data_IF_109558614650
#
_entry.id   IF_109558614650
#
_cell.length_a   1.000
_cell.length_b   1.000
_cell.length_c   1.000
_cell.angle_alpha   90.00
_cell.angle_beta   90.00
_cell.angle_gamma   90.00
#
_symmetry.space_group_name_H-M   'P 1'
#
loop_
_entity.id
_entity.type
_entity.pdbx_description
1 polymer ?
#
# COMPACT_ATOMS: atom_id res chain seq x y z
N UNK A 1 28.00 35.29 28.66
CA UNK A 1 28.81 34.49 28.19
C UNK A 1 28.24 32.66 27.97
N UNK A 2 28.08 32.34 29.31
CA UNK A 2 27.71 30.60 29.67
C UNK A 2 26.22 30.68 29.44
N UNK A 3 25.52 31.57 29.31
CA UNK A 3 23.47 31.46 28.96
C UNK A 3 23.44 31.53 27.63
N UNK A 4 24.56 32.23 26.68
CA UNK A 4 24.16 32.22 25.46
C UNK A 4 24.50 30.48 25.02
N UNK A 5 26.29 30.06 25.64
CA UNK A 5 26.06 28.50 24.99
C UNK A 5 25.28 28.03 25.35
N UNK A 6 24.87 27.41 26.48
CA UNK A 6 23.99 26.76 26.97
C UNK A 6 22.18 26.91 26.06
N UNK A 7 21.93 28.36 25.22
CA UNK A 7 21.06 28.43 24.27
C UNK A 7 21.68 27.68 23.30
N UNK A 8 22.74 27.99 22.81
CA UNK A 8 23.26 27.12 21.50
C UNK A 8 23.47 26.06 21.46
N UNK A 9 23.69 25.59 22.91
CA UNK A 9 23.88 23.72 22.57
C UNK A 9 22.02 23.22 22.76
N UNK A 10 21.30 24.22 23.36
CA UNK A 10 19.35 23.66 23.39
C UNK A 10 19.73 23.63 21.92
N UNK A 11 19.74 24.62 21.26
CA UNK A 11 18.86 24.81 20.22
C UNK A 11 19.65 23.61 18.80
N UNK A 12 20.84 23.75 19.09
CA UNK A 12 21.72 22.69 18.27
C UNK A 12 20.97 21.18 18.43
N UNK A 13 20.71 20.87 19.79
CA UNK A 13 20.09 19.54 20.59
C UNK A 13 18.83 19.26 19.82
N UNK A 14 17.83 20.13 19.96
CA UNK A 14 16.48 20.37 19.36
C UNK A 14 16.74 20.08 17.60
N UNK A 15 18.27 21.00 16.88
CA UNK A 15 17.74 20.82 15.47
C UNK A 15 18.01 19.46 15.12
N UNK A 16 19.10 18.91 15.74
CA UNK A 16 19.47 17.47 15.75
C UNK A 16 18.37 16.17 15.71
N UNK A 17 17.25 16.66 16.86
CA UNK A 17 16.41 15.47 17.33
C UNK A 17 15.48 15.34 16.20
N UNK A 18 15.25 16.97 15.58
CA UNK A 18 14.02 17.20 14.49
C UNK A 18 14.51 16.48 13.37
N UNK A 19 15.96 16.57 13.07
CA UNK A 19 16.39 16.46 11.76
C UNK A 19 16.49 14.91 11.74
N UNK A 20 16.26 14.17 12.85
CA UNK A 20 16.66 12.72 12.85
C UNK A 20 15.16 12.41 12.44
N UNK A 21 13.84 12.90 13.26
CA UNK A 21 12.67 12.29 12.71
C UNK A 21 12.58 12.21 11.71
N UNK A 22 13.00 13.61 10.37
CA UNK A 22 12.83 13.56 9.57
C UNK A 22 13.38 12.50 8.47
N UNK A 23 14.62 11.85 9.12
CA UNK A 23 15.28 10.93 8.40
C UNK A 23 14.98 9.32 8.37
N UNK A 24 13.62 9.03 8.88
CA UNK A 24 12.56 7.74 9.01
C UNK A 24 12.57 7.33 8.11
N UNK A 25 13.31 6.95 6.64
CA UNK A 25 12.28 5.94 5.90
C UNK A 25 11.93 6.95 5.01
N UNK A 26 11.97 6.77 3.61
CA UNK A 26 11.02 7.46 2.96
C UNK A 26 10.03 6.14 2.73
N UNK A 27 8.61 6.36 3.56
CA UNK A 27 7.62 5.78 3.58
C UNK A 27 6.75 5.84 2.34
N UNK A 28 6.49 5.01 1.56
CA UNK A 28 5.61 5.58 0.19
C UNK A 28 4.59 5.50 0.93
N UNK A 29 3.95 7.00 0.05
CA UNK A 29 2.71 7.63 1.11
C UNK A 29 1.52 7.07 0.93
N UNK A 30 0.42 7.56 1.78
CA UNK A 30 -0.79 6.62 1.87
C UNK A 30 -1.50 6.35 0.66
N UNK A 31 -1.09 7.11 -0.37
CA UNK A 31 -1.67 7.49 -1.62
C UNK A 31 -1.41 6.33 -2.69
N UNK A 32 -0.16 5.32 -2.02
CA UNK A 32 0.46 4.11 -3.00
C UNK A 32 0.98 5.18 -4.40
N UNK A 33 1.14 6.46 -4.58
CA UNK A 33 1.46 6.95 -6.08
C UNK A 33 -0.19 7.36 -6.60
N UNK A 34 -1.39 7.76 -5.83
CA UNK A 34 -2.21 7.93 -6.49
C UNK A 34 -2.83 9.47 -5.89
N UNK A 35 -2.12 10.07 -6.86
CA UNK A 35 -2.13 11.85 -5.93
C UNK A 35 -3.58 12.68 -6.65
N UNK A 36 -4.23 13.18 -5.76
CA UNK A 36 -5.25 14.00 -6.07
C UNK A 36 -4.73 14.98 -7.18
N UNK A 37 -5.52 14.97 -8.11
CA UNK A 37 -5.50 16.30 -9.59
C UNK A 37 -6.47 17.45 -8.89
N UNK A 38 -7.31 17.32 -8.07
CA UNK A 38 -7.77 18.98 -7.79
C UNK A 38 -9.06 19.20 -8.33
N UNK A 39 -9.78 18.39 -8.89
CA UNK A 39 -10.95 17.90 -9.10
C UNK A 39 -11.90 18.38 -8.46
N UNK A 40 -13.23 19.36 -8.65
CA UNK A 40 -14.56 19.07 -7.63
C UNK A 40 -15.96 18.85 -8.43
N UNK A 41 -16.66 18.51 -7.45
CA UNK A 41 -16.82 18.28 -6.29
C UNK A 41 -15.96 17.01 -6.21
N UNK A 42 -15.90 15.99 -6.65
CA UNK A 42 -15.55 14.95 -6.60
C UNK A 42 -14.36 14.97 -7.51
N UNK A 43 -13.26 14.02 -7.09
CA UNK A 43 -11.75 13.89 -8.02
C UNK A 43 -11.89 12.19 -8.23
N UNK A 44 -12.71 11.82 -9.67
CA UNK A 44 -13.19 10.70 -9.65
C UNK A 44 -11.93 9.99 -10.16
N UNK A 45 -10.27 10.59 -10.84
CA UNK A 45 -9.47 10.12 -10.99
C UNK A 45 -9.06 9.51 -10.43
N UNK A 46 -8.64 10.58 -8.92
CA UNK A 46 -7.59 9.66 -7.93
C UNK A 46 -8.71 8.55 -6.97
N UNK A 47 -9.99 8.52 -7.43
CA UNK A 47 -11.09 7.77 -6.58
C UNK A 47 -10.83 6.34 -7.64
N UNK A 48 -10.46 6.36 -8.60
CA UNK A 48 -10.70 4.97 -9.58
C UNK A 48 -9.05 4.43 -9.32
N UNK A 49 -7.98 5.57 -9.25
CA UNK A 49 -6.49 5.00 -8.98
C UNK A 49 -6.54 3.94 -7.67
N UNK A 50 -6.98 4.90 -6.50
CA UNK A 50 -7.23 4.33 -5.08
C UNK A 50 -8.19 2.64 -5.05
N UNK A 51 -9.28 2.86 -6.14
CA UNK A 51 -9.94 1.51 -5.37
C UNK A 51 -9.32 0.19 -6.74
N UNK A 52 -7.97 0.34 -7.58
CA UNK A 52 -7.03 -0.51 -8.11
C UNK A 52 -5.90 -0.67 -7.20
N UNK A 53 -5.65 0.68 -6.64
CA UNK A 53 -4.76 0.41 -5.46
C UNK A 53 -5.06 -0.36 -3.98
N UNK A 54 -6.30 -0.69 -3.92
CA UNK A 54 -7.06 -1.44 -3.04
C UNK A 54 -7.02 -3.13 -3.48
N UNK A 55 -6.58 -3.20 -4.95
CA UNK A 55 -6.45 -4.92 -4.84
C UNK A 55 -4.94 -5.31 -4.75
N UNK A 56 -4.47 -4.03 -4.92
CA UNK A 56 -2.81 -4.02 -4.64
C UNK A 56 -2.25 -4.66 -3.32
N UNK A 57 -3.07 -3.91 -2.65
CA UNK A 57 -3.37 -4.39 -0.79
C UNK A 57 -4.13 -5.68 -0.38
N UNK A 58 -4.74 -6.53 -1.40
CA UNK A 58 -5.29 -7.43 -1.01
C UNK A 58 -4.59 -8.77 -1.76
N UNK A 59 -3.49 -8.81 -2.26
CA UNK A 59 -3.11 -9.77 -3.30
C UNK A 59 -2.02 -10.63 -2.02
N UNK A 60 -2.09 -12.38 -2.30
CA UNK A 60 -1.54 -13.35 -1.71
C UNK A 60 -0.29 -13.82 -2.11
N UNK A 61 0.84 -14.72 -1.66
CA UNK A 61 1.85 -15.07 -1.74
C UNK A 61 3.10 -14.24 -2.07
N UNK A 62 3.53 -14.38 -3.01
CA UNK A 62 5.16 -14.01 -2.71
C UNK A 62 5.04 -12.54 -3.76
N UNK A 63 5.59 -11.50 -2.97
CA UNK A 63 5.18 -10.18 -4.08
C UNK A 63 6.46 -9.80 -4.92
N UNK A 64 6.78 -8.39 -5.27
CA UNK A 64 7.73 -8.73 -6.40
C UNK A 64 8.73 -7.60 -6.15
N UNK A 65 8.24 -7.02 -4.51
CA UNK A 65 9.34 -5.54 -4.39
C UNK A 65 8.94 -4.35 -4.89
N UNK A 66 8.55 -4.31 -5.88
CA UNK A 66 7.83 -3.37 -6.40
C UNK A 66 6.08 -2.30 -6.26
N UNK A 67 5.67 -3.25 -4.77
CA UNK A 67 4.86 -3.07 -3.95
C UNK A 67 4.64 -1.34 -4.04
N UNK A 68 3.01 -1.01 -3.75
CA UNK A 68 2.90 0.38 -3.68
C UNK A 68 2.83 0.89 -1.81
N UNK A 69 2.89 -0.57 -1.08
CA UNK A 69 2.85 -0.74 0.28
C UNK A 69 4.03 -0.92 0.82
N UNK A 70 4.70 -0.19 2.00
CA UNK A 70 5.62 -0.80 2.55
C UNK A 70 5.46 -1.62 4.16
N UNK A 71 4.02 -1.90 4.19
CA UNK A 71 3.39 -2.46 4.97
C UNK A 71 2.75 -3.98 4.48
N UNK A 72 2.98 -4.22 3.20
CA UNK A 72 2.59 -5.15 2.69
C UNK A 72 3.64 -6.08 2.74
N UNK A 73 3.96 -7.55 2.78
CA UNK A 73 4.78 -8.29 2.06
C UNK A 73 4.10 -9.48 1.86
N UNK A 74 5.39 -10.78 1.65
CA UNK A 74 5.29 -11.92 1.06
C UNK A 74 3.82 -12.75 1.99
N UNK A 75 3.05 -13.71 1.38
CA UNK A 75 2.47 -14.06 2.43
C UNK A 75 1.61 -15.16 1.53
N UNK A 76 1.20 -16.51 2.99
CA UNK A 76 0.36 -17.50 2.26
C UNK A 76 1.34 -18.45 0.99
N UNK A 77 2.25 -18.54 2.00
CA UNK A 77 3.85 -19.21 0.60
C UNK A 77 3.87 -20.62 0.51
N UNK A 78 2.72 -21.06 1.37
CA UNK A 78 2.76 -22.62 1.82
C UNK A 78 1.07 -23.00 1.22
N UNK A 79 0.40 -22.32 0.84
CA UNK A 79 -1.26 -22.75 -0.13
C UNK A 79 -0.87 -23.35 -0.76
N UNK A 80 -1.67 -24.81 -0.99
CA UNK A 80 -1.71 -25.86 -1.75
C UNK A 80 -0.60 -26.83 -1.52
N UNK A 81 0.09 -26.86 -0.40
CA UNK A 81 0.91 -27.68 0.10
C UNK A 81 0.49 -29.53 0.24
N UNK A 82 -0.70 -29.02 0.78
CA UNK A 82 -1.74 -30.16 1.28
C UNK A 82 -2.14 -30.79 0.60
N UNK A 83 -2.18 -30.47 -0.88
CA UNK A 83 -3.36 -30.96 -1.75
C UNK A 83 -1.73 -31.29 -3.15
N UNK A 84 -0.53 -30.80 -2.70
CA UNK A 84 0.55 -31.30 -3.90
C UNK A 84 0.69 -29.89 -5.10
N UNK A 85 -0.16 -29.22 -4.72
CA UNK A 85 -0.14 -28.17 -5.92
C UNK A 85 0.60 -26.76 -5.29
N UNK A 86 0.66 -26.08 -6.17
CA UNK A 86 0.99 -24.52 -5.46
C UNK A 86 -0.36 -23.51 -5.87
N UNK A 87 -1.08 -23.11 -4.88
CA UNK A 87 -2.12 -21.96 -4.64
C UNK A 87 -1.95 -20.64 -4.23
N UNK A 88 -0.49 -20.33 -4.22
CA UNK A 88 0.10 -19.32 -3.99
C UNK A 88 -0.69 -18.01 -4.61
N UNK A 89 -0.80 -17.00 -4.79
CA UNK A 89 -1.01 -15.87 -5.05
C UNK A 89 -2.68 -15.32 -4.73
N UNK A 90 -2.98 -14.78 -5.99
CA UNK A 90 -4.73 -14.57 -5.58
C UNK A 90 -4.73 -13.34 -5.01
N UNK A 91 -5.99 -13.41 -4.28
CA UNK A 91 -6.60 -11.81 -3.37
C UNK A 91 -7.14 -12.21 -2.11
N UNK A 92 -6.82 -11.92 -1.43
CA UNK A 92 -7.86 -12.11 0.09
C UNK A 92 -9.10 -11.54 -0.22
N UNK A 93 -10.23 -12.29 0.41
CA UNK A 93 -11.69 -12.01 0.15
C UNK A 93 -12.25 -10.42 0.86
N UNK A 94 -11.80 -10.37 1.48
CA UNK A 94 -12.49 -9.12 2.81
C UNK A 94 -11.01 -8.59 3.65
N UNK A 95 -11.70 -8.46 4.88
CA UNK A 95 -10.40 -7.87 6.20
C UNK A 95 -9.75 -9.38 6.53
N UNK A 96 -9.78 -10.63 5.85
CA UNK A 96 -9.60 -11.91 6.60
C UNK A 96 -8.61 -12.32 5.47
N UNK A 97 -8.26 -13.72 5.49
CA UNK A 97 -6.90 -13.77 4.85
C UNK A 97 -7.39 -15.18 4.17
N UNK A 98 -8.55 -16.00 4.05
CA UNK A 98 -9.62 -16.77 2.90
C UNK A 98 -9.32 -16.27 1.76
N UNK A 99 -9.12 -16.99 1.02
CA UNK A 99 -9.62 -16.89 -0.44
C UNK A 99 -10.67 -17.45 -1.13
N UNK A 100 -11.47 -16.87 -1.13
CA UNK A 100 -12.82 -17.54 -1.78
C UNK A 100 -12.93 -17.05 -3.49
N UNK A 101 -13.07 -18.41 -3.65
CA UNK A 101 -12.89 -18.47 -4.85
C UNK A 101 -14.07 -17.58 -5.97
N UNK A 102 -15.38 -17.99 -5.75
CA UNK A 102 -16.56 -17.05 -6.35
C UNK A 102 -16.32 -16.05 -6.38
N UNK A 103 -16.20 -15.49 -5.39
CA UNK A 103 -16.72 -13.88 -5.23
C UNK A 103 -15.12 -13.16 -5.71
N UNK A 104 -13.70 -14.12 -5.79
CA UNK A 104 -12.62 -13.05 -6.58
C UNK A 104 -12.85 -13.67 -8.14
N UNK A 105 -13.64 -14.87 -8.68
CA UNK A 105 -13.45 -15.01 -10.00
C UNK A 105 -14.83 -13.65 -10.30
N UNK A 106 -15.91 -13.61 -9.47
CA UNK A 106 -16.89 -12.26 -10.12
C UNK A 106 -16.06 -10.87 -10.14
N UNK A 107 -15.09 -10.56 -9.28
CA UNK A 107 -14.51 -9.82 -9.25
C UNK A 107 -13.70 -9.38 -10.58
N UNK A 108 -12.97 -10.31 -10.53
CA UNK A 108 -12.17 -9.96 -11.88
C UNK A 108 -12.59 -9.94 -12.99
N UNK A 109 -13.87 -10.38 -12.99
CA UNK A 109 -14.68 -10.42 -14.17
C UNK A 109 -15.68 -9.27 -14.55
N UNK A 110 -15.95 -8.68 -13.49
CA UNK A 110 -16.39 -7.42 -13.30
C UNK A 110 -15.01 -6.30 -13.77
N UNK A 111 -14.27 -6.10 -12.76
CA UNK A 111 -12.85 -5.69 -13.43
C UNK A 111 -12.46 -5.73 -14.67
N UNK A 112 -12.05 -7.17 -15.78
CA UNK A 112 -12.18 -6.56 -17.07
C UNK A 112 -13.55 -6.00 -17.83
N UNK A 113 -14.91 -6.25 -17.55
CA UNK A 113 -16.12 -6.47 -18.04
C UNK A 113 -15.50 -4.58 -17.75
N UNK A 114 -15.17 -3.85 -16.73
CA UNK A 114 -15.20 -2.29 -17.10
C UNK A 114 -14.29 -1.33 -17.95
N UNK A 115 -13.18 -2.19 -17.86
CA UNK A 115 -11.84 -2.27 -18.84
C UNK A 115 -12.62 -2.19 -20.28
N UNK A 116 -13.15 -2.98 -20.61
CA UNK A 116 -14.16 -3.06 -22.01
C UNK A 116 -15.10 -2.84 -22.41
N UNK A 117 -15.86 -2.25 -21.50
CA UNK A 117 -17.09 -1.04 -21.26
C UNK A 117 -16.61 0.30 -21.49
N UNK A 118 -15.52 0.44 -20.45
CA UNK A 118 -14.92 1.85 -20.70
C UNK A 118 -13.37 1.85 -20.81
N UNK A 119 -12.62 2.06 -21.89
CA UNK A 119 -11.53 1.86 -22.02
C UNK A 119 -10.67 3.51 -21.58
#
# INVERSE_FOLDING_TARGET
TDTVKAMMKSVLITFTLVGIISFAGVAKGQDGGCSATGQTPYDYSQALCMSILFYDAQRSGALNGNERFDWRGDSALTDGQDVGHDLTGGYYDAGDFVKFGLPMAYTVTLLAYSLLSYP
#
